data_IF_411699588205
#
_entry.id   IF_411699588205
#
_cell.length_a   1.000
_cell.length_b   1.000
_cell.length_c   1.000
_cell.angle_alpha   90.00
_cell.angle_beta   90.00
_cell.angle_gamma   90.00
#
_symmetry.space_group_name_H-M   'P 1'
#
loop_
_entity.id
_entity.type
_entity.pdbx_description
1 polymer ?
#
# COMPACT_ATOMS: atom_id res chain seq x y z
N UNK A 1 24.32 -15.37 22.38
CA UNK A 1 24.68 -14.89 20.97
C UNK A 1 23.72 -13.57 20.71
N UNK A 2 24.47 -12.15 20.47
CA UNK A 2 23.88 -10.97 20.32
C UNK A 2 23.68 -11.24 18.65
N UNK A 3 22.68 -11.53 17.72
CA UNK A 3 22.73 -11.63 16.35
C UNK A 3 21.90 -10.52 16.29
N UNK A 4 23.10 -9.69 14.95
CA UNK A 4 23.62 -8.74 14.16
C UNK A 4 22.90 -8.80 12.95
N UNK A 5 21.79 -7.80 12.87
CA UNK A 5 20.57 -8.27 11.83
C UNK A 5 21.69 -6.67 10.65
N UNK A 6 22.36 -7.83 9.59
CA UNK A 6 22.72 -6.63 8.44
C UNK A 6 21.64 -6.11 7.59
N UNK A 7 21.50 -4.68 7.46
CA UNK A 7 20.22 -3.71 7.17
C UNK A 7 20.89 -2.70 5.67
N UNK A 8 20.30 -2.70 4.79
CA UNK A 8 20.58 -2.26 3.67
C UNK A 8 21.19 -0.75 4.03
N UNK A 9 22.40 0.35 3.41
CA UNK A 9 22.69 1.23 3.61
C UNK A 9 21.16 2.67 3.04
N UNK A 10 21.62 3.55 3.56
CA UNK A 10 20.97 4.27 3.21
C UNK A 10 20.71 5.08 1.50
N UNK A 11 21.74 4.75 1.41
CA UNK A 11 21.84 5.46 -0.39
C UNK A 11 21.39 4.54 -1.04
N UNK A 12 21.45 2.73 -0.61
CA UNK A 12 20.57 2.03 -1.36
C UNK A 12 18.96 1.89 -1.26
N UNK A 13 18.82 2.47 0.18
CA UNK A 13 17.60 2.94 0.27
C UNK A 13 16.66 3.63 -0.41
N UNK A 14 17.65 4.86 -0.49
CA UNK A 14 17.33 5.99 -1.39
C UNK A 14 16.72 5.27 -3.26
N UNK A 15 18.03 4.79 -3.51
CA UNK A 15 17.50 4.45 -4.93
C UNK A 15 16.72 3.38 -4.86
N UNK A 16 16.51 2.79 -4.04
CA UNK A 16 15.20 1.68 -4.22
C UNK A 16 13.91 2.36 -3.87
N UNK A 17 13.37 3.94 -3.22
CA UNK A 17 12.33 4.63 -3.33
C UNK A 17 12.32 5.42 -4.41
N UNK A 18 13.13 5.81 -5.15
CA UNK A 18 13.30 6.36 -6.39
C UNK A 18 13.16 5.64 -7.72
N UNK A 19 13.48 4.40 -7.51
CA UNK A 19 12.83 3.33 -8.47
C UNK A 19 11.30 3.25 -8.50
N UNK A 20 10.84 2.88 -7.28
CA UNK A 20 9.12 2.56 -7.13
C UNK A 20 8.32 3.70 -7.88
N UNK A 21 7.57 3.38 -8.29
CA UNK A 21 6.21 3.58 -8.93
C UNK A 21 5.21 3.98 -7.84
N UNK A 22 4.15 4.79 -8.36
CA UNK A 22 2.93 5.16 -7.34
C UNK A 22 2.46 3.24 -6.63
N UNK A 23 2.19 2.61 -8.41
CA UNK A 23 1.77 1.26 -8.47
C UNK A 23 2.30 0.31 -7.79
N UNK A 24 3.34 0.33 -7.90
CA UNK A 24 3.98 -0.45 -7.42
C UNK A 24 4.15 -0.67 -5.33
N UNK A 25 3.93 0.62 -5.16
CA UNK A 25 3.66 1.16 -3.52
C UNK A 25 2.33 0.76 -3.75
N UNK A 26 1.15 0.71 -4.02
CA UNK A 26 -0.36 0.92 -3.35
C UNK A 26 -0.83 -0.79 -3.58
N UNK A 27 -0.04 -1.31 -4.75
CA UNK A 27 -0.71 -2.71 -5.11
C UNK A 27 0.00 -3.72 -4.44
N UNK A 28 0.80 -4.23 -3.99
CA UNK A 28 0.82 -4.93 -2.90
C UNK A 28 -0.06 -4.97 -1.49
N UNK A 29 -0.17 -3.87 -0.96
CA UNK A 29 -1.26 -3.66 0.21
C UNK A 29 -2.61 -3.86 -0.34
N UNK A 30 -2.61 -3.29 -1.36
CA UNK A 30 -4.04 -3.85 -2.16
C UNK A 30 -4.60 -5.24 -1.80
N UNK A 31 -3.56 -5.79 -2.84
CA UNK A 31 -3.29 -7.36 -2.98
C UNK A 31 -3.41 -8.25 -1.78
N UNK A 32 -3.33 -7.50 -0.44
CA UNK A 32 -3.62 -8.03 0.79
C UNK A 32 -3.83 -7.76 1.58
N UNK A 33 -4.64 -7.31 1.16
CA UNK A 33 -6.05 -6.04 2.42
C UNK A 33 -7.45 -6.86 1.94
N UNK A 34 -8.08 -6.95 2.66
CA UNK A 34 -9.40 -7.61 3.21
C UNK A 34 -10.48 -6.63 3.97
N UNK A 35 -11.16 -5.97 3.27
CA UNK A 35 -12.26 -5.10 3.96
C UNK A 35 -12.94 -5.31 5.20
N UNK A 36 -13.23 -5.09 6.37
CA UNK A 36 -13.25 -5.23 7.55
C UNK A 36 -12.75 -6.89 8.10
N UNK A 37 -11.46 -6.80 7.69
CA UNK A 37 -10.33 -8.59 8.00
C UNK A 37 -9.47 -7.95 7.86
N UNK A 38 -8.55 -7.37 7.10
CA UNK A 38 -6.73 -7.41 6.65
C UNK A 38 -6.82 -6.05 6.60
N UNK A 39 -6.10 -5.83 7.50
CA UNK A 39 -4.85 -4.51 6.98
C UNK A 39 -3.81 -4.90 5.87
N UNK A 40 -3.86 -4.45 4.73
CA UNK A 40 -2.91 -4.53 3.34
C UNK A 40 -1.86 -3.46 3.78
N UNK A 41 -0.83 -3.97 3.71
CA UNK A 41 0.68 -3.12 4.25
C UNK A 41 1.42 -3.21 2.46
N UNK A 42 2.11 -2.40 2.30
CA UNK A 42 3.43 -2.39 1.45
C UNK A 42 4.42 -1.98 2.39
N UNK A 43 5.38 -2.73 2.30
CA UNK A 43 6.29 -2.85 3.68
C UNK A 43 8.21 -3.32 2.47
N UNK A 44 8.98 -2.66 3.10
CA UNK A 44 9.95 -2.37 2.34
C UNK A 44 11.30 -3.08 3.34
N UNK A 45 11.65 -4.54 3.61
CA UNK A 45 12.40 -5.09 4.30
C UNK A 45 13.78 -4.89 4.19
N UNK A 46 14.15 -4.56 5.20
CA UNK A 46 15.72 -3.50 5.24
C UNK A 46 16.82 -4.68 5.33
N UNK A 47 16.45 -5.88 5.42
CA UNK A 47 17.92 -7.21 5.09
C UNK A 47 17.76 -7.02 3.69
N UNK A 48 16.73 -7.17 2.63
CA UNK A 48 17.07 -7.33 1.11
C UNK A 48 16.72 -5.91 0.35
N UNK A 49 16.17 -5.14 0.68
CA UNK A 49 15.67 -4.22 0.30
C UNK A 49 14.96 -4.42 -0.58
N UNK A 50 14.18 -5.28 -0.41
CA UNK A 50 13.04 -5.36 -1.88
C UNK A 50 11.73 -5.24 -0.46
N UNK A 51 10.34 -4.61 -1.90
CA UNK A 51 9.03 -4.27 -1.41
C UNK A 51 8.32 -5.96 -1.55
N UNK A 52 7.35 -5.79 -0.35
CA UNK A 52 6.33 -7.02 -0.31
C UNK A 52 4.85 -6.56 0.05
N UNK A 53 4.33 -7.28 0.19
CA UNK A 53 2.80 -6.72 0.46
C UNK A 53 2.81 -7.71 1.96
N UNK A 54 1.96 -7.20 2.77
CA UNK A 54 1.49 -7.74 4.17
C UNK A 54 0.39 -7.83 4.07
N UNK A 55 -0.27 -8.55 4.57
CA UNK A 55 -1.39 -8.57 5.42
C UNK A 55 -1.57 -8.92 6.65
N UNK A 56 -2.28 -7.87 7.52
CA UNK A 56 -2.60 -8.24 9.30
C UNK A 56 -3.86 -8.24 9.74
N UNK A 57 -3.97 -9.54 10.20
CA UNK A 57 -5.72 -9.37 10.43
C UNK A 57 -5.92 -8.50 11.73
N UNK A 58 -7.10 -7.77 12.23
CA UNK A 58 -7.30 -7.42 13.75
C UNK A 58 -6.65 -7.85 14.88
N UNK A 59 -6.74 -8.92 14.87
CA UNK A 59 -5.86 -9.64 16.17
C UNK A 59 -4.74 -10.18 16.02
N UNK A 60 -3.91 -10.38 15.12
CA UNK A 60 -2.62 -10.28 15.11
C UNK A 60 -1.59 -9.36 15.11
N UNK A 61 -0.63 -9.42 15.86
CA UNK A 61 0.08 -8.76 16.53
C UNK A 61 1.12 -8.43 15.08
N UNK A 62 1.75 -7.45 15.31
CA UNK A 62 2.57 -6.99 14.05
C UNK A 62 3.92 -8.01 14.09
N UNK A 63 4.26 -8.44 12.96
CA UNK A 63 5.79 -9.21 12.88
C UNK A 63 7.15 -9.00 13.64
N UNK A 64 6.70 -9.77 14.55
CA UNK A 64 8.17 -9.06 15.38
C UNK A 64 9.50 -9.54 15.06
N UNK A 65 9.52 -10.23 13.87
CA UNK A 65 10.83 -10.91 13.51
C UNK A 65 11.46 -10.44 12.34
N UNK A 66 10.45 -9.67 11.96
CA UNK A 66 10.98 -8.81 10.43
C UNK A 66 11.13 -7.43 10.75
N UNK A 67 12.64 -7.03 10.29
CA UNK A 67 13.29 -5.67 10.30
C UNK A 67 12.59 -4.78 8.80
N UNK A 68 11.73 -3.91 8.93
CA UNK A 68 11.00 -3.16 7.76
C UNK A 68 10.69 -1.93 7.82
N UNK A 69 10.20 -1.19 6.97
CA UNK A 69 9.60 0.33 7.07
C UNK A 69 8.13 0.12 6.06
N UNK A 70 7.19 0.26 6.71
CA UNK A 70 5.99 0.56 5.90
C UNK A 70 6.44 1.86 4.86
N UNK A 71 5.46 1.85 3.54
CA UNK A 71 5.73 2.72 2.64
C UNK A 71 3.77 3.34 2.39
N UNK A 72 3.21 1.76 2.42
CA UNK A 72 1.63 2.47 2.42
C UNK A 72 1.05 1.51 3.30
N UNK A 73 -0.65 1.98 3.67
CA UNK A 73 -0.88 1.12 4.79
C UNK A 73 -2.94 1.23 3.87
N UNK A 74 -3.52 0.16 3.73
CA UNK A 74 -4.81 0.16 4.15
C UNK A 74 -5.77 -0.49 4.87
N UNK A 75 -6.32 0.57 5.50
CA UNK A 75 -6.80 -0.29 6.57
C UNK A 75 -7.74 -0.96 6.77
N UNK A 76 -8.10 -1.55 7.61
CA UNK A 76 -9.37 -3.14 7.68
C UNK A 76 -10.36 -2.47 7.48
N UNK A 77 -10.78 -1.06 7.95
CA UNK A 77 -11.94 -0.51 8.25
C UNK A 77 -12.16 0.71 7.30
N UNK A 78 -11.41 0.86 6.72
CA UNK A 78 -11.19 1.85 5.56
C UNK A 78 -11.64 1.70 4.19
N UNK A 79 -12.24 2.33 3.89
CA UNK A 79 -12.77 2.19 2.30
C UNK A 79 -11.82 3.10 1.24
N UNK A 80 -11.15 2.36 0.72
CA UNK A 80 -10.11 3.41 -0.25
C UNK A 80 -10.26 4.42 -1.04
N UNK A 81 -11.48 3.93 -1.79
CA UNK A 81 -12.39 4.68 -2.99
C UNK A 81 -13.56 4.50 -2.56
N UNK A 82 -14.18 6.02 -2.73
CA UNK A 82 -15.99 5.81 -2.98
C UNK A 82 -16.09 5.41 -4.24
N UNK A 83 -17.35 5.29 -4.26
CA UNK A 83 -17.92 5.49 -5.72
C UNK A 83 -17.66 7.12 -6.46
N UNK A 84 -18.42 7.56 -6.12
CA UNK A 84 -18.04 8.82 -6.77
C UNK A 84 -16.15 9.02 -7.30
N UNK A 85 -15.06 8.21 -6.87
CA UNK A 85 -13.88 8.45 -6.92
C UNK A 85 -13.81 7.36 -7.81
N UNK A 86 -14.56 5.88 -8.08
CA UNK A 86 -14.45 4.91 -9.05
C UNK A 86 -14.57 4.85 -10.37
N UNK A 87 -15.80 5.78 -10.41
CA UNK A 87 -16.28 6.47 -11.44
C UNK A 87 -15.86 7.63 -11.92
N UNK A 88 -15.88 8.08 -13.50
CA UNK A 88 -16.12 9.22 -14.26
C UNK A 88 -17.21 9.56 -13.43
N UNK A 89 -17.86 11.03 -13.65
CA UNK A 89 -19.42 11.72 -13.62
C UNK A 89 -20.39 10.83 -14.52
N UNK A 90 -19.60 10.59 -16.21
CA UNK A 90 -20.41 10.27 -16.54
C UNK A 90 -21.34 8.52 -16.22
N UNK A 91 -20.03 8.24 -16.23
CA UNK A 91 -20.25 6.62 -15.40
C UNK A 91 -20.96 6.26 -14.18
N UNK A 92 -20.81 6.99 -13.58
CA UNK A 92 -21.67 7.50 -11.90
C UNK A 92 -22.91 7.72 -11.85
N UNK A 93 -23.37 8.53 -12.84
CA UNK A 93 -25.09 8.98 -13.79
C UNK A 93 -25.14 7.08 -13.86
N UNK A 94 -24.78 6.87 -14.58
CA UNK A 94 -25.03 5.77 -15.23
C UNK A 94 -25.25 4.54 -14.14
N UNK A 95 -24.54 4.13 -13.24
CA UNK A 95 -24.37 3.47 -12.42
C UNK A 95 -25.40 3.58 -10.96
N UNK A 96 -25.64 5.19 -11.16
CA UNK A 96 -26.92 5.49 -10.26
C UNK A 96 -28.55 4.87 -10.97
N UNK A 97 -28.39 4.98 -12.22
CA UNK A 97 -29.61 4.67 -13.14
C UNK A 97 -29.58 3.50 -12.59
N UNK A 98 -28.35 2.58 -13.25
CA UNK A 98 -28.53 1.22 -12.80
C UNK A 98 -28.88 0.33 -11.46
N UNK A 99 -27.97 1.09 -10.58
CA UNK A 99 -28.50 0.60 -9.08
C UNK A 99 -29.66 0.68 -8.51
N UNK A 100 -30.42 2.21 -9.20
CA UNK A 100 -31.62 2.42 -8.45
C UNK A 100 -32.95 1.16 -9.66
N UNK A 101 -32.48 0.67 -10.35
CA UNK A 101 -33.40 -0.41 -11.25
C UNK A 101 -33.68 -1.86 -10.41
N UNK A 102 -32.92 -2.18 -9.25
CA UNK A 102 -32.88 -3.48 -8.88
C UNK A 102 -33.47 -3.15 -6.94
N UNK A 103 -34.32 -3.71 -6.80
CA UNK A 103 -34.70 -3.62 -5.58
C UNK A 103 -34.66 -5.37 -4.88
N UNK A 104 -33.63 -5.56 -4.92
CA UNK A 104 -33.35 -7.11 -4.65
C UNK A 104 -32.73 -7.18 -3.11
N UNK A 105 -33.16 -8.10 -2.33
CA UNK A 105 -32.74 -8.68 -0.63
C UNK A 105 -32.30 -8.75 -0.29
N UNK A 106 -30.98 -9.70 -1.51
CA UNK A 106 -29.33 -9.91 -1.75
C UNK A 106 -29.14 -8.75 -2.48
N UNK A 107 -28.13 -8.87 -1.60
CA UNK A 107 -26.76 -7.67 -2.10
C UNK A 107 -25.46 -7.75 -2.43
N UNK A 108 -25.66 -8.47 -3.78
CA UNK A 108 -24.39 -8.60 -4.94
C UNK A 108 -23.24 -7.42 -4.84
N UNK A 109 -22.72 -7.80 -4.79
CA UNK A 109 -21.62 -6.89 -5.40
C UNK A 109 -21.90 -5.72 -6.73
N UNK A 110 -22.44 -4.49 -6.56
CA UNK A 110 -23.37 -4.06 -7.46
C UNK A 110 -22.18 -3.49 -8.71
N UNK A 111 -21.01 -3.08 -7.70
CA UNK A 111 -19.99 -2.38 -8.53
C UNK A 111 -19.46 -3.71 -9.62
N UNK A 112 -19.28 -4.73 -8.99
CA UNK A 112 -18.94 -5.45 -9.57
C UNK A 112 -19.36 -6.24 -10.66
N UNK A 113 -20.73 -5.96 -10.40
CA UNK A 113 -22.10 -6.10 -11.88
C UNK A 113 -21.92 -5.30 -12.76
N UNK A 114 -21.92 -3.84 -12.44
CA UNK A 114 -22.12 -2.59 -13.01
C UNK A 114 -20.20 -2.96 -13.77
N UNK A 115 -19.55 -3.19 -13.42
CA UNK A 115 -18.28 -2.96 -14.14
C UNK A 115 -18.46 -4.07 -15.14
N UNK A 116 -18.70 -5.16 -15.10
CA UNK A 116 -18.77 -6.63 -15.83
C UNK A 116 -19.72 -6.35 -17.12
N UNK A 117 -20.55 -5.66 -17.05
CA UNK A 117 -21.52 -4.95 -17.79
C UNK A 117 -21.01 -4.22 -19.00
N UNK A 118 -19.98 -3.15 -18.26
CA UNK A 118 -19.70 -1.81 -19.22
C UNK A 118 -18.18 -2.27 -19.46
N UNK A 119 -17.46 -3.42 -19.18
CA UNK A 119 -16.46 -3.92 -19.62
C UNK A 119 -15.08 -3.44 -18.80
N UNK A 120 -15.45 -2.70 -17.67
CA UNK A 120 -14.92 -2.33 -16.68
C UNK A 120 -13.40 -3.41 -15.94
N UNK A 121 -12.35 -3.11 -15.94
CA UNK A 121 -11.43 -4.05 -14.99
C UNK A 121 -11.52 -3.49 -13.71
N UNK A 122 -12.58 -4.01 -13.02
CA UNK A 122 -12.54 -2.99 -11.48
C UNK A 122 -11.12 -3.70 -10.40
N UNK A 123 -10.09 -4.12 -10.93
CA UNK A 123 -8.88 -4.59 -9.92
C UNK A 123 -8.08 -3.13 -10.81
N UNK A 124 -7.97 -3.09 -12.17
CA UNK A 124 -6.82 -1.84 -12.60
C UNK A 124 -7.00 -1.32 -12.42
N UNK A 125 -8.51 -0.41 -12.62
CA UNK A 125 -8.68 0.40 -11.96
C UNK A 125 -8.88 0.83 -10.79
N UNK A 126 -8.97 0.13 -9.77
CA UNK A 126 -8.93 0.21 -8.35
C UNK A 126 -7.38 0.72 -7.79
N UNK A 127 -6.42 -0.06 -8.65
CA UNK A 127 -5.02 0.02 -8.28
C UNK A 127 -4.59 1.70 -8.76
N UNK A 128 -5.22 1.51 -10.23
CA UNK A 128 -4.46 2.85 -10.83
C UNK A 128 -5.04 4.42 -10.27
N UNK A 129 -6.52 4.15 -9.28
CA UNK A 129 -6.95 5.36 -8.85
C UNK A 129 -6.68 5.32 -7.42
N UNK A 130 -6.11 4.47 -6.55
CA UNK A 130 -5.14 4.47 -5.85
C UNK A 130 -4.01 5.17 -5.70
N UNK A 131 -3.02 4.44 -6.95
CA UNK A 131 -1.76 4.85 -7.06
C UNK A 131 -1.85 6.38 -7.57
N UNK A 132 -2.94 7.06 -8.50
CA UNK A 132 -3.09 8.59 -8.47
C UNK A 132 -3.30 9.43 -7.23
N UNK A 133 -4.40 8.70 -6.36
CA UNK A 133 -4.30 9.07 -5.06
C UNK A 133 -3.19 9.35 -3.82
N UNK A 134 -2.74 8.64 -3.96
CA UNK A 134 -1.12 8.09 -3.39
C UNK A 134 -0.17 9.47 -3.76
N UNK A 135 0.37 9.30 -5.13
CA UNK A 135 0.32 10.50 -6.14
C UNK A 135 0.46 11.49 -5.52
N UNK A 136 -0.89 12.10 -5.72
CA UNK A 136 -1.17 13.40 -5.44
C UNK A 136 -0.98 13.76 -3.73
N UNK A 137 -1.59 12.94 -2.99
CA UNK A 137 -1.51 13.35 -1.64
C UNK A 137 -0.37 13.17 -0.77
N UNK A 138 0.35 11.90 -0.89
CA UNK A 138 1.88 11.51 -0.47
C UNK A 138 2.91 12.19 -0.99
N UNK A 139 3.15 11.79 -2.55
CA UNK A 139 4.28 12.10 -2.91
C UNK A 139 4.57 13.18 -3.74
N UNK A 140 3.22 14.16 -3.42
CA UNK A 140 3.10 15.19 -4.43
C UNK A 140 4.55 16.48 -3.83
N UNK A 141 4.86 16.18 -2.67
CA UNK A 141 6.34 16.50 -2.76
C UNK A 141 7.11 14.94 -2.19
N UNK A 142 7.54 14.84 -3.39
CA UNK A 142 8.82 13.38 -3.09
C UNK A 142 9.88 13.78 -1.68
N UNK A 143 10.27 14.72 -2.48
CA UNK A 143 11.30 15.05 -0.71
C UNK A 143 11.07 15.11 0.79
N UNK A 144 9.55 15.56 0.39
CA UNK A 144 8.94 15.54 2.06
C UNK A 144 8.47 13.92 2.27
N UNK A 145 7.90 12.83 1.14
CA UNK A 145 7.78 11.63 1.24
C UNK A 145 8.91 10.95 1.70
N UNK A 146 10.30 11.00 0.57
CA UNK A 146 11.16 10.25 1.00
C UNK A 146 11.88 10.58 2.70
N UNK A 147 11.67 11.92 2.87
CA UNK A 147 12.26 12.60 4.32
C UNK A 147 11.22 11.47 5.30
N UNK A 148 10.11 11.54 5.36
CA UNK A 148 9.45 10.44 6.18
C UNK A 148 9.59 9.28 6.62
N UNK A 149 10.18 8.66 5.21
CA UNK A 149 10.45 7.21 5.43
C UNK A 149 11.96 7.10 6.18
N UNK A 150 12.47 7.98 4.95
CA UNK A 150 14.23 7.78 6.17
C UNK A 150 14.09 8.35 7.62
N UNK A 151 13.32 9.07 7.90
CA UNK A 151 12.89 8.97 9.38
C UNK A 151 12.58 7.56 9.97
N UNK A 152 11.80 6.94 9.68
CA UNK A 152 11.46 5.75 9.93
C UNK A 152 12.57 5.01 9.97
N UNK A 153 13.08 4.79 8.98
CA UNK A 153 14.67 3.82 8.99
C UNK A 153 15.17 4.41 9.83
N UNK A 154 15.52 5.60 10.02
CA UNK A 154 16.55 5.50 11.85
C UNK A 154 15.67 5.09 12.82
N UNK A 155 14.32 5.54 12.91
CA UNK A 155 13.74 5.31 13.93
C UNK A 155 13.78 3.24 14.27
N UNK A 156 13.50 2.53 13.30
CA UNK A 156 13.62 1.15 13.08
C UNK A 156 15.00 0.60 13.42
N UNK A 157 16.14 1.69 13.22
CA UNK A 157 17.85 1.16 13.36
C UNK A 157 17.85 1.76 14.37
N UNK A 158 17.72 2.46 15.26
CA UNK A 158 18.24 2.80 16.80
C UNK A 158 16.93 2.21 17.70
N UNK A 159 15.58 2.26 17.74
CA UNK A 159 15.33 1.47 18.63
C UNK A 159 15.57 0.29 19.78
N UNK A 160 16.63 -0.34 19.24
CA UNK A 160 17.23 -1.37 19.23
C UNK A 160 18.95 -1.30 19.54
N UNK A 161 18.93 -1.13 20.68
CA UNK A 161 21.16 -1.64 21.19
C UNK A 161 21.81 -1.63 20.11
N UNK A 162 22.41 -0.79 19.01
CA UNK A 162 23.16 -0.72 17.84
C UNK A 162 24.23 -1.81 17.88
N UNK A 163 23.20 -2.95 16.82
CA UNK A 163 24.37 -4.12 16.45
C UNK A 163 24.23 -4.03 15.06
N UNK A 164 24.81 -3.05 14.39
CA UNK A 164 24.18 -3.21 12.83
C UNK A 164 26.04 -2.90 12.71
N UNK A 165 26.32 -3.03 11.76
CA UNK A 165 27.84 -3.04 11.08
C UNK A 165 27.39 -2.74 9.48
N UNK A 166 27.81 -1.18 8.84
CA UNK A 166 27.26 -0.90 7.66
C UNK A 166 28.16 -1.56 6.94
N UNK A 167 27.66 -2.09 5.99
CA UNK A 167 28.21 -3.06 4.51
C UNK A 167 28.46 -1.60 3.99
N UNK A 168 30.02 -0.97 3.69
CA UNK A 168 30.69 -0.21 3.00
C UNK A 168 31.34 -0.56 2.07
N UNK A 169 30.50 -1.31 0.96
CA UNK A 169 30.86 -2.12 -0.59
C UNK A 169 29.74 -2.18 -1.28
N UNK A 170 29.55 -1.58 -2.18
CA UNK A 170 30.02 -0.96 -3.34
C UNK A 170 29.46 0.28 -4.66
N UNK A 171 30.24 1.37 -4.67
CA UNK A 171 30.26 1.62 -5.81
C UNK A 171 29.54 1.10 -7.04
#
# INVERSE_FOLDING_TARGET
MNEYIEVIGVEHLKTVLSSLTPEEIVKPAFDNWVGGIKTGHTILNLENGRVYGLGIELNQLPLADNVYIELYTIKSHEEPLNEEEFFSAKEYEEFLEFSSDDPCEYIPDIISDFCDKKGIDEYERTVGLLAYNFEKNEQANYNMWESKILNRYYGAIYENHNPFEFSQSSL
#
